data_IF_024041812347
#
_entry.id   IF_024041812347
#
_cell.length_a   1.000
_cell.length_b   1.000
_cell.length_c   1.000
_cell.angle_alpha   90.00
_cell.angle_beta   90.00
_cell.angle_gamma   90.00
#
_symmetry.space_group_name_H-M   'P 1'
#
loop_
_entity.id
_entity.type
_entity.pdbx_description
1 polymer ?
#
# COMPACT_ATOMS: atom_id res chain seq x y z
N UNK A 1 16.24 -16.31 2.70
CA UNK A 1 15.35 -16.21 4.01
C UNK A 1 14.83 -14.84 4.55
N UNK A 2 15.76 -14.31 5.02
CA UNK A 2 15.71 -12.60 5.01
C UNK A 2 14.87 -11.94 3.98
N UNK A 3 14.84 -12.05 2.69
CA UNK A 3 13.66 -11.73 1.62
C UNK A 3 12.33 -11.92 1.65
N UNK A 4 11.95 -12.70 2.21
CA UNK A 4 11.25 -13.75 2.67
C UNK A 4 9.89 -13.11 3.80
N UNK A 5 10.81 -12.90 5.34
CA UNK A 5 10.47 -12.16 6.10
C UNK A 5 10.09 -10.85 5.84
N UNK A 6 10.88 -10.12 5.22
CA UNK A 6 10.55 -8.64 4.64
C UNK A 6 8.89 -8.86 4.18
N UNK A 7 8.51 -9.71 3.14
CA UNK A 7 7.40 -9.95 2.19
C UNK A 7 6.21 -10.34 3.01
N UNK A 8 6.82 -11.21 3.48
CA UNK A 8 5.54 -12.11 4.82
C UNK A 8 5.30 -12.33 5.53
N UNK A 9 6.30 -11.49 6.75
CA UNK A 9 6.22 -11.31 8.02
C UNK A 9 6.07 -9.66 8.24
N UNK A 10 6.18 -9.15 7.18
CA UNK A 10 5.83 -7.47 7.22
C UNK A 10 4.21 -7.03 7.68
N UNK A 11 3.94 -5.96 7.92
CA UNK A 11 2.61 -4.88 7.33
C UNK A 11 2.57 -4.19 6.03
N UNK A 12 1.68 -4.89 5.23
CA UNK A 12 1.18 -4.18 4.18
C UNK A 12 0.21 -2.86 4.11
N UNK A 13 0.53 -2.20 3.68
CA UNK A 13 -0.99 -1.42 3.44
C UNK A 13 -1.04 -0.78 2.22
N UNK A 14 -2.64 -0.91 2.01
CA UNK A 14 -3.31 -0.86 0.66
C UNK A 14 -3.56 0.99 0.92
N UNK A 15 -3.36 2.27 0.22
CA UNK A 15 -3.63 3.13 0.23
C UNK A 15 -5.15 3.92 -0.13
N UNK A 16 -5.40 3.20 -1.10
CA UNK A 16 -6.05 3.06 -2.24
C UNK A 16 -7.06 1.22 -2.39
N UNK A 17 -7.77 1.13 -1.38
CA UNK A 17 -8.33 0.21 -1.73
C UNK A 17 -10.09 -0.25 -1.44
N UNK A 18 -10.23 0.16 -2.87
CA UNK A 18 -12.06 0.01 -3.01
C UNK A 18 -12.48 -1.22 -2.77
N UNK A 19 -13.34 -1.54 -1.87
CA UNK A 19 -13.69 -2.88 -1.19
C UNK A 19 -12.61 -3.88 -1.07
N UNK A 20 -11.90 -3.47 -0.46
CA UNK A 20 -11.11 -4.06 -0.15
C UNK A 20 -10.10 -5.16 -0.40
N UNK A 21 -10.44 -5.11 -1.84
CA UNK A 21 -10.01 -6.35 -2.47
C UNK A 21 -8.53 -6.78 -2.60
N UNK A 22 -7.21 -5.42 -2.62
CA UNK A 22 -5.98 -6.17 -2.93
C UNK A 22 -5.27 -6.75 -1.62
N UNK A 23 -6.03 -5.66 0.00
CA UNK A 23 -5.70 -6.42 1.32
C UNK A 23 -6.74 -7.50 1.28
N UNK A 24 -7.62 -8.10 0.82
CA UNK A 24 -8.02 -9.32 1.47
C UNK A 24 -7.19 -10.58 0.08
N UNK A 25 -6.92 -10.47 -1.14
CA UNK A 25 -6.04 -11.02 -1.50
C UNK A 25 -4.97 -11.24 -1.22
N UNK A 26 -4.26 -10.24 -0.67
CA UNK A 26 -2.92 -10.44 0.08
C UNK A 26 -2.71 -11.28 0.95
N UNK A 27 -4.04 -10.66 1.66
CA UNK A 27 -3.82 -11.63 3.05
C UNK A 27 -4.51 -13.22 2.94
N UNK A 28 -5.28 -13.51 2.03
CA UNK A 28 -5.17 -14.55 1.55
C UNK A 28 -4.18 -15.62 0.98
N UNK A 29 -3.63 -14.69 0.73
CA UNK A 29 -2.24 -15.65 -0.41
C UNK A 29 -0.59 -16.01 0.52
N UNK A 30 -0.99 -14.79 1.58
CA UNK A 30 0.34 -14.92 2.15
C UNK A 30 0.35 -14.66 3.60
N UNK A 31 1.29 -14.92 4.01
CA UNK A 31 0.80 -14.47 6.11
C UNK A 31 1.54 -12.66 6.48
N UNK A 32 1.57 -11.88 5.72
CA UNK A 32 1.28 -10.71 5.92
C UNK A 32 0.32 -10.04 6.42
N UNK A 33 0.93 -9.35 7.46
CA UNK A 33 -0.23 -8.42 7.88
C UNK A 33 -0.74 -7.24 7.07
N UNK A 34 -1.69 -7.25 6.92
CA UNK A 34 -2.27 -5.94 5.69
C UNK A 34 -3.12 -5.55 6.40
N UNK A 35 -3.46 -3.65 5.80
CA UNK A 35 -3.80 -2.97 6.34
C UNK A 35 -4.51 -2.57 5.29
N UNK A 36 -5.71 -2.29 4.94
CA UNK A 36 -6.44 -1.13 3.83
C UNK A 36 -6.93 0.18 4.44
N UNK A 37 -6.76 1.28 3.66
CA UNK A 37 -7.35 2.55 4.22
C UNK A 37 -7.76 3.07 3.48
N UNK A 38 -9.05 3.81 3.42
CA UNK A 38 -10.56 3.87 2.63
C UNK A 38 -10.94 4.42 3.39
N UNK A 39 -11.37 5.93 2.27
CA UNK A 39 -12.25 7.07 3.11
C UNK A 39 -13.88 7.05 2.57
N UNK A 40 -14.31 5.86 2.13
CA UNK A 40 -15.44 5.71 1.93
C UNK A 40 -15.59 4.84 3.46
N UNK A 41 -17.10 5.12 4.39
CA UNK A 41 -17.48 4.03 5.40
C UNK A 41 -17.97 2.92 4.88
N UNK A 42 -18.79 2.79 3.52
CA UNK A 42 -19.42 1.77 2.94
C UNK A 42 -18.20 0.61 2.69
N UNK A 43 -17.43 1.10 1.92
CA UNK A 43 -16.28 0.43 1.48
C UNK A 43 -15.94 -0.35 2.53
N UNK A 44 -15.57 -0.01 3.63
CA UNK A 44 -14.77 -0.22 4.87
C UNK A 44 -15.68 -1.18 5.66
N UNK A 45 -16.81 -1.20 5.86
CA UNK A 45 -17.89 -2.35 6.18
C UNK A 45 -18.06 -3.33 5.09
N UNK A 46 -18.01 -3.10 4.35
CA UNK A 46 -18.02 -4.02 2.93
C UNK A 46 -16.75 -5.32 3.07
N UNK A 47 -15.71 -4.42 3.30
CA UNK A 47 -14.13 -5.30 3.27
C UNK A 47 -14.52 -5.79 4.70
N UNK A 48 -14.47 -4.78 5.72
CA UNK A 48 -14.72 -5.96 7.21
C UNK A 48 -15.13 -7.37 7.34
N UNK A 49 -16.30 -7.00 6.60
CA UNK A 49 -17.31 -8.26 6.07
C UNK A 49 -17.33 -9.40 5.65
N UNK A 50 -16.67 -8.91 4.62
CA UNK A 50 -15.78 -10.06 3.99
C UNK A 50 -14.33 -10.86 4.51
N UNK A 51 -13.45 -9.75 4.91
CA UNK A 51 -12.15 -10.96 5.71
C UNK A 51 -13.39 -11.25 7.24
N UNK A 52 -14.64 -10.99 7.32
CA UNK A 52 -14.72 -12.37 8.55
C UNK A 52 -15.34 -13.44 8.21
N UNK A 53 -15.56 -13.09 7.11
CA UNK A 53 -16.76 -14.72 5.91
C UNK A 53 -15.83 -15.27 5.70
N UNK A 54 -14.25 -14.64 5.30
CA UNK A 54 -13.18 -15.81 4.99
C UNK A 54 -12.23 -16.01 6.12
N UNK A 55 -12.43 -15.94 7.56
CA UNK A 55 -11.68 -15.90 8.50
C UNK A 55 -10.36 -15.50 8.32
N UNK A 56 -10.17 -14.16 8.05
CA UNK A 56 -8.89 -13.72 7.68
C UNK A 56 -8.51 -12.97 8.80
N UNK A 57 -7.44 -13.42 9.67
CA UNK A 57 -6.84 -12.67 10.93
C UNK A 57 -5.76 -11.64 10.80
N UNK A 58 -5.15 -11.97 9.47
CA UNK A 58 -3.86 -11.05 8.67
C UNK A 58 -4.58 -9.79 8.14
N UNK A 59 -6.48 -9.45 7.96
CA UNK A 59 -6.55 -8.00 7.22
C UNK A 59 -7.54 -7.25 8.30
N UNK A 60 -6.77 -5.92 8.04
CA UNK A 60 -7.49 -4.83 8.80
C UNK A 60 -7.78 -3.62 8.03
N UNK A 61 -9.15 -3.08 8.02
CA UNK A 61 -9.65 -2.17 7.35
C UNK A 61 -9.66 -0.90 8.41
N UNK A 62 -9.20 0.37 7.83
CA UNK A 62 -9.05 1.50 8.41
C UNK A 62 -9.92 2.51 7.71
N UNK A 63 -10.92 3.54 7.81
CA UNK A 63 -11.29 4.32 7.70
C UNK A 63 -11.03 5.62 8.22
N UNK A 64 -10.72 6.73 6.77
CA UNK A 64 -10.02 7.41 6.77
C UNK A 64 -9.47 7.51 5.51
N UNK A 65 -8.53 9.06 5.93
CA UNK A 65 -7.80 9.71 4.48
C UNK A 65 -6.68 9.62 5.02
N UNK A 66 -6.08 9.06 3.44
CA UNK A 66 -4.31 8.10 3.39
C UNK A 66 -3.43 9.30 4.05
N UNK A 67 -3.87 10.17 3.65
CA UNK A 67 -2.66 12.03 4.29
C UNK A 67 -2.89 11.88 5.74
N UNK A 68 -3.73 11.63 6.45
CA UNK A 68 -3.39 11.63 7.48
C UNK A 68 -3.09 10.13 8.66
N UNK A 69 -3.21 9.11 8.16
CA UNK A 69 -3.04 8.04 7.97
C UNK A 69 -1.48 7.20 8.69
N UNK A 70 -1.84 6.82 9.98
CA UNK A 70 -0.68 6.20 10.89
C UNK A 70 0.60 4.85 9.43
N UNK A 71 1.01 5.27 8.79
CA UNK A 71 2.16 3.97 8.08
C UNK A 71 3.34 3.77 9.03
N UNK A 72 3.94 3.89 10.25
CA UNK A 72 4.80 3.82 10.65
C UNK A 72 5.18 2.18 10.81
N UNK A 73 4.07 1.19 10.87
CA UNK A 73 3.76 -0.27 10.28
C UNK A 73 4.04 -0.49 9.57
N UNK A 74 4.33 0.17 8.29
CA UNK A 74 3.87 -0.52 6.93
C UNK A 74 5.66 -0.79 6.28
N UNK A 75 6.31 -1.38 5.69
CA UNK A 75 6.94 -1.84 4.62
C UNK A 75 7.21 -1.94 3.32
N UNK A 76 5.54 -2.45 2.90
CA UNK A 76 5.16 -2.41 1.60
C UNK A 76 4.09 -1.57 1.58
N UNK A 77 3.91 -0.88 0.33
CA UNK A 77 2.74 0.21 0.14
C UNK A 77 2.49 0.15 -0.95
N UNK A 78 1.01 0.29 -1.30
CA UNK A 78 0.12 -0.45 -2.46
C UNK A 78 -0.68 0.92 -3.14
N UNK A 79 -0.21 1.63 -3.95
CA UNK A 79 -0.89 3.06 -4.67
C UNK A 79 -2.01 2.45 -5.58
N UNK A 80 -2.98 2.60 -6.03
CA UNK A 80 -3.57 2.81 -7.15
C UNK A 80 -4.71 4.18 -7.56
N UNK A 81 -4.56 4.23 -8.45
CA UNK A 81 -5.40 4.82 -9.16
C UNK A 81 -6.56 4.99 -8.43
N UNK A 82 -7.74 5.80 -7.20
CA UNK A 82 -7.51 7.35 -8.02
C UNK A 82 -6.66 8.39 -7.34
N UNK A 83 -5.57 8.00 -6.95
CA UNK A 83 -4.49 8.98 -6.15
C UNK A 83 -3.66 9.79 -7.34
N UNK A 84 -4.09 11.71 -6.98
CA UNK A 84 -3.88 12.47 -7.94
C UNK A 84 -3.66 13.29 -7.27
N UNK A 85 -2.80 14.54 -7.78
CA UNK A 85 -2.82 15.68 -7.74
C UNK A 85 -2.35 15.81 -6.15
N UNK A 86 -2.71 17.13 -4.96
CA UNK A 86 -2.38 17.03 -3.59
C UNK A 86 -2.72 16.10 -2.74
N UNK A 87 -3.95 14.82 -3.08
CA UNK A 87 -3.70 13.51 -2.31
C UNK A 87 -2.49 12.92 -2.72
N UNK A 88 -2.16 12.84 -3.87
CA UNK A 88 -0.75 11.45 -3.90
C UNK A 88 0.03 12.32 -3.28
N UNK A 89 0.97 13.41 -3.71
CA UNK A 89 1.81 14.46 -2.83
C UNK A 89 1.51 14.42 -1.61
N UNK A 90 0.10 14.42 -0.92
CA UNK A 90 0.41 13.97 0.48
C UNK A 90 0.79 12.52 0.95
N UNK A 91 0.53 12.24 0.44
CA UNK A 91 1.01 10.37 0.81
C UNK A 91 2.35 10.04 0.34
N UNK A 92 2.74 10.59 -0.91
CA UNK A 92 4.56 10.58 -0.91
C UNK A 92 5.04 11.11 -0.04
N UNK A 93 5.02 12.16 0.14
CA UNK A 93 5.56 13.61 1.40
C UNK A 93 5.77 12.57 3.10
N UNK A 94 4.39 11.79 3.17
CA UNK A 94 4.19 11.08 4.35
C UNK A 94 5.10 9.39 3.99
N UNK A 95 4.91 8.67 3.22
CA UNK A 95 6.36 7.88 2.87
C UNK A 95 7.33 7.76 2.66
N UNK A 96 8.32 9.49 2.58
CA UNK A 96 9.55 9.54 2.71
C UNK A 96 9.61 10.14 3.69
N UNK A 97 9.10 10.26 4.82
CA UNK A 97 9.27 10.53 6.07
C UNK A 97 9.58 9.27 6.67
N UNK A 98 8.57 8.41 6.18
CA UNK A 98 8.43 6.84 6.78
C UNK A 98 10.37 5.74 5.95
N UNK A 99 10.51 6.85 4.60
CA UNK A 99 12.02 6.04 3.81
C UNK A 99 12.57 6.76 5.03
N UNK A 100 13.39 7.68 5.53
CA UNK A 100 13.73 8.05 6.40
C UNK A 100 14.58 7.08 7.25
N UNK A 101 13.62 6.79 8.16
CA UNK A 101 13.23 5.48 9.48
C UNK A 101 13.70 4.22 9.29
N UNK A 102 13.25 3.64 8.04
CA UNK A 102 13.93 2.33 7.47
C UNK A 102 13.61 2.67 5.46
N UNK A 103 14.12 1.33 5.19
CA UNK A 103 13.89 0.91 3.53
C UNK A 103 12.60 0.27 3.75
N UNK A 104 11.65 0.95 2.82
CA UNK A 104 10.22 0.54 2.29
C UNK A 104 10.47 0.39 0.64
N UNK A 105 9.10 -0.08 0.29
CA UNK A 105 8.62 -0.75 -1.12
C UNK A 105 7.25 -0.41 -1.63
N UNK A 106 7.17 0.49 -2.87
CA UNK A 106 5.97 1.19 -2.91
C UNK A 106 5.70 0.34 -4.61
N UNK A 107 4.40 -0.36 -4.10
CA UNK A 107 3.97 -0.99 -5.53
C UNK A 107 2.61 0.29 -5.74
N UNK A 108 2.78 0.51 -7.41
CA UNK A 108 1.49 1.02 -7.80
C UNK A 108 0.82 0.70 -8.98
N UNK A 109 -0.33 1.07 -9.43
CA UNK A 109 -0.78 0.69 -10.30
C UNK A 109 -1.95 1.99 -11.07
N UNK A 110 -1.39 2.04 -12.20
CA UNK A 110 -2.67 3.15 -13.04
C UNK A 110 -1.51 4.82 -13.29
N UNK A 111 -2.17 5.40 -13.73
CA UNK A 111 -1.86 6.90 -13.78
C UNK A 111 -0.94 7.34 -12.47
N UNK A 112 -1.02 7.37 -10.98
CA UNK A 112 0.03 7.32 -10.36
C UNK A 112 1.25 6.94 -10.20
N UNK A 113 1.60 5.80 -11.19
CA UNK A 113 3.02 5.09 -11.53
C UNK A 113 4.24 6.28 -11.59
N UNK A 114 3.19 6.73 -13.27
CA UNK A 114 4.13 7.99 -13.68
C UNK A 114 5.21 8.98 -12.64
N UNK A 115 3.61 9.58 -11.54
CA UNK A 115 4.11 10.63 -10.60
C UNK A 115 5.39 10.42 -9.69
N UNK A 116 5.09 8.72 -9.00
CA UNK A 116 6.11 8.37 -8.24
C UNK A 116 7.55 7.59 -8.90
N UNK A 117 7.51 7.84 -10.24
CA UNK A 117 8.82 6.96 -11.01
C UNK A 117 9.21 8.25 -10.62
N UNK A 118 8.90 9.50 -10.52
CA UNK A 118 10.10 11.16 -11.08
C UNK A 118 10.05 11.00 -9.55
N UNK A 119 9.76 10.61 -8.28
CA UNK A 119 10.47 10.92 -7.15
C UNK A 119 11.90 10.40 -7.16
N UNK A 120 12.34 11.66 -6.72
CA UNK A 120 14.37 10.85 -6.82
C UNK A 120 14.73 10.08 -5.64
N UNK A 121 13.94 9.87 -3.97
CA UNK A 121 13.98 9.25 -3.37
C UNK A 121 13.59 7.34 -3.80
N UNK A 122 13.11 7.49 -4.67
CA UNK A 122 13.24 5.90 -4.90
C UNK A 122 13.98 5.56 -6.16
N UNK A 123 14.34 4.49 -6.35
CA UNK A 123 14.63 3.20 -7.42
C UNK A 123 13.68 2.64 -7.91
N UNK A 124 13.40 2.61 -9.24
CA UNK A 124 12.40 1.66 -9.65
C UNK A 124 13.18 0.04 -9.90
N UNK A 125 12.44 -0.87 -9.51
CA UNK A 125 12.42 -2.31 -9.45
C UNK A 125 12.18 -2.78 -10.52
N UNK A 126 12.65 -3.46 -11.46
CA UNK A 126 11.66 -4.05 -12.34
C UNK A 126 11.73 -3.35 -13.78
N UNK A 127 10.88 -3.76 -14.30
CA UNK A 127 10.26 -3.33 -15.91
C UNK A 127 9.30 -1.74 -15.30
N UNK A 128 9.27 -0.88 -15.86
CA UNK A 128 8.46 0.51 -16.04
C UNK A 128 7.04 0.45 -17.09
N UNK A 129 6.26 0.03 -16.52
CA UNK A 129 5.09 -0.62 -18.01
C UNK A 129 3.49 0.10 -16.90
N UNK A 130 2.81 0.95 -17.54
CA UNK A 130 1.55 1.57 -17.42
C UNK A 130 -0.04 0.44 -17.20
N UNK A 131 0.41 -0.64 -17.67
CA UNK A 131 -0.43 -2.01 -17.74
C UNK A 131 -0.04 -3.23 -16.78
N UNK A 132 1.03 -2.90 -15.84
CA UNK A 132 1.62 -3.71 -15.20
C UNK A 132 1.77 -2.77 -13.50
N UNK A 133 1.89 -3.89 -12.48
CA UNK A 133 1.95 -3.22 -11.13
C UNK A 133 4.15 -2.93 -11.33
N UNK A 134 4.16 -1.77 -10.99
CA UNK A 134 5.71 -0.75 -11.17
C UNK A 134 5.86 -1.38 -9.47
N UNK A 135 6.92 -1.55 -9.15
CA UNK A 135 7.90 -1.94 -8.03
C UNK A 135 8.86 -0.74 -7.50
N UNK A 136 8.92 -0.14 -6.64
CA UNK A 136 10.01 0.69 -6.38
C UNK A 136 10.30 0.71 -4.78
N UNK A 137 11.66 1.03 -5.41
CA UNK A 137 12.38 0.75 -2.80
C UNK A 137 13.05 1.72 -2.62
N UNK A 138 13.23 2.49 -1.45
CA UNK A 138 13.48 3.79 -1.33
C UNK A 138 14.99 3.43 -1.48
N UNK A 139 15.59 4.38 -1.52
CA UNK A 139 17.30 4.89 -1.85
C UNK A 139 17.73 5.04 0.00
N UNK A 140 18.91 4.72 0.25
CA UNK A 140 19.82 5.33 1.49
C UNK A 140 19.97 6.51 1.38
#
# INVERSE_FOLDING_TARGET
MGQRKGLMGTAQQNLTNRRGYVTLTVSICTSARCTGIELEPSYVDCARKSARSLNLNNARFIQGDARAADLSGGTVFYLYTPFTGAILRGVLNLLRQEALKREIRICTFGPCTQVVAAELWLSLIGPLETDRIALFGSRD
#
